data_IF_997892465493
#
_entry.id   IF_997892465493
#
_cell.length_a   1.000
_cell.length_b   1.000
_cell.length_c   1.000
_cell.angle_alpha   90.00
_cell.angle_beta   90.00
_cell.angle_gamma   90.00
#
_symmetry.space_group_name_H-M   'P 1'
#
loop_
_entity.id
_entity.type
_entity.pdbx_description
1 polymer ?
#
# COMPACT_ATOMS: atom_id res chain seq x y z
N UNK A 1 -13.75 12.16 -4.45
CA UNK A 1 -13.28 11.74 -3.25
C UNK A 1 -12.08 11.15 -3.71
N UNK A 2 -11.36 11.39 -2.23
CA UNK A 2 -9.61 10.93 -2.07
C UNK A 2 -9.81 9.62 -1.65
N UNK A 3 -9.48 8.55 -2.12
CA UNK A 3 -9.24 7.57 -1.75
C UNK A 3 -8.20 7.73 -0.70
N UNK A 4 -8.51 6.65 0.82
CA UNK A 4 -7.17 6.84 1.95
C UNK A 4 -6.60 5.96 1.79
N UNK A 5 -4.66 6.02 1.75
CA UNK A 5 -3.86 4.84 2.04
C UNK A 5 -4.44 3.86 2.67
N UNK A 6 -4.36 3.03 2.12
CA UNK A 6 -4.46 1.29 3.11
C UNK A 6 -3.71 1.54 4.39
N UNK A 7 -2.53 1.59 4.36
CA UNK A 7 -1.27 1.46 5.51
C UNK A 7 -1.57 2.71 6.55
N UNK A 8 -1.36 4.07 6.05
CA UNK A 8 -1.28 5.18 7.05
C UNK A 8 -2.46 5.89 7.27
N UNK A 9 -3.79 5.14 6.70
CA UNK A 9 -4.94 5.68 6.25
C UNK A 9 -5.59 7.12 5.83
N UNK A 10 -4.08 8.09 5.78
CA UNK A 10 -4.67 9.41 5.14
C UNK A 10 -4.94 9.33 3.70
N UNK A 11 -5.24 10.70 3.36
CA UNK A 11 -5.84 10.91 2.00
C UNK A 11 -4.83 10.66 1.24
N UNK A 12 -4.69 9.85 0.03
CA UNK A 12 -3.57 9.73 -0.92
C UNK A 12 -3.74 11.08 -1.71
N UNK A 13 -2.34 11.91 -2.38
CA UNK A 13 -2.46 13.23 -2.92
C UNK A 13 -1.93 12.40 -4.45
N UNK A 14 -2.17 12.51 -5.38
CA UNK A 14 -1.99 12.36 -6.95
C UNK A 14 -0.84 12.10 -7.37
N UNK A 15 0.47 13.40 -6.43
CA UNK A 15 1.74 13.06 -6.36
C UNK A 15 2.23 11.60 -5.74
N UNK A 16 1.59 11.28 -4.48
CA UNK A 16 1.88 10.46 -3.44
C UNK A 16 1.10 9.37 -4.17
N UNK A 17 0.64 8.91 -4.87
CA UNK A 17 -0.34 7.93 -4.71
C UNK A 17 -0.09 6.72 -5.85
N UNK A 18 0.04 6.02 -5.06
CA UNK A 18 0.35 4.03 -5.76
C UNK A 18 -0.79 3.05 -6.12
N UNK A 19 -0.96 2.65 -6.68
CA UNK A 19 -2.57 2.02 -7.18
C UNK A 19 -2.94 2.56 -8.61
N UNK A 20 -4.48 2.17 -9.22
CA UNK A 20 -4.60 1.20 -8.33
C UNK A 20 -4.18 -0.61 -8.37
N UNK A 21 -4.45 -1.06 -6.80
CA UNK A 21 -4.17 -2.35 -7.15
C UNK A 21 -5.15 -3.55 -7.43
N UNK A 22 -4.85 -4.90 -7.88
CA UNK A 22 -6.15 -5.56 -7.79
C UNK A 22 -7.08 -5.37 -7.32
N UNK A 23 -7.18 -5.11 -5.61
CA UNK A 23 -8.19 -5.23 -4.76
C UNK A 23 -8.60 -3.95 -4.75
N UNK A 24 -8.17 -2.76 -5.89
CA UNK A 24 -8.85 -1.53 -5.83
C UNK A 24 -8.39 -1.00 -4.51
N UNK A 25 -7.34 -1.34 -3.81
CA UNK A 25 -6.40 -0.86 -2.49
C UNK A 25 -4.99 0.43 -3.18
N UNK A 26 -5.08 1.52 -2.08
CA UNK A 26 -4.29 2.67 -2.69
C UNK A 26 -3.14 2.61 -1.53
N UNK A 27 -1.76 3.24 -2.10
CA UNK A 27 -1.31 3.27 -0.70
C UNK A 27 -0.21 4.44 -1.30
N UNK A 28 0.64 5.45 -0.31
CA UNK A 28 1.55 5.89 -0.95
C UNK A 28 2.64 5.29 -1.35
N UNK A 29 3.60 6.26 -2.21
CA UNK A 29 4.99 5.57 -2.39
C UNK A 29 5.86 5.52 -1.55
N UNK A 30 5.91 6.54 -0.21
CA UNK A 30 6.16 6.18 0.94
C UNK A 30 6.01 4.97 2.07
N UNK A 31 4.52 5.09 1.36
CA UNK A 31 3.69 3.33 2.35
C UNK A 31 3.43 2.41 1.60
N UNK A 32 4.18 2.63 0.25
CA UNK A 32 4.55 1.13 -0.18
C UNK A 32 5.70 0.21 -0.12
N UNK A 33 5.79 -0.11 1.21
CA UNK A 33 6.95 -0.49 1.79
C UNK A 33 6.46 -2.21 2.51
N UNK A 34 7.58 -3.22 2.27
CA UNK A 34 7.68 -4.13 3.19
C UNK A 34 7.93 -3.28 4.52
N UNK A 35 6.85 -3.93 5.80
CA UNK A 35 6.77 -4.17 7.52
C UNK A 35 8.45 -4.80 7.22
N UNK A 36 8.54 -6.15 6.73
CA UNK A 36 9.55 -6.51 7.51
C UNK A 36 10.85 -6.45 7.18
N UNK A 37 11.07 -6.07 5.92
CA UNK A 37 12.47 -5.94 4.94
C UNK A 37 12.70 -4.28 4.96
N UNK A 38 11.55 -3.22 5.02
CA UNK A 38 11.68 -1.89 4.82
C UNK A 38 11.79 -1.70 3.74
N UNK A 39 11.34 -2.67 2.59
CA UNK A 39 11.97 -2.55 1.32
C UNK A 39 10.79 -1.97 0.20
N UNK A 40 11.31 -1.02 0.01
CA UNK A 40 10.42 -0.90 -1.79
C UNK A 40 9.46 -1.39 -2.34
N UNK A 41 8.07 -1.86 -2.36
CA UNK A 41 7.50 -2.40 -3.20
C UNK A 41 7.52 -2.17 -4.14
N UNK A 42 7.40 -2.63 -5.24
CA UNK A 42 6.46 -1.83 -6.54
C UNK A 42 5.32 -2.39 -6.97
N UNK A 43 4.78 -1.87 -8.01
CA UNK A 43 3.32 -2.76 -8.46
C UNK A 43 2.74 -4.12 -8.60
N UNK A 44 4.36 -4.22 -9.40
CA UNK A 44 4.73 -5.42 -9.77
C UNK A 44 5.51 -6.70 -9.08
N UNK A 45 6.10 -6.29 -7.61
CA UNK A 45 6.65 -6.87 -6.39
C UNK A 45 6.03 -7.14 -5.16
N UNK A 46 4.67 -6.03 -5.01
CA UNK A 46 3.89 -6.11 -4.12
C UNK A 46 2.82 -7.68 -3.86
N UNK A 47 3.33 -8.38 -3.07
CA UNK A 47 2.37 -9.26 -2.42
C UNK A 47 1.64 -8.94 -1.39
N UNK A 48 0.53 -8.51 -1.44
CA UNK A 48 -0.14 -8.77 0.09
C UNK A 48 -0.96 -10.07 0.15
N UNK A 49 -0.39 -10.64 0.98
CA UNK A 49 -0.95 -11.95 1.15
C UNK A 49 -2.23 -11.96 2.40
N UNK A 50 -3.34 -11.85 1.66
CA UNK A 50 -4.86 -12.11 1.80
C UNK A 50 -5.26 -12.83 3.11
N UNK A 51 -4.36 -14.36 3.33
CA UNK A 51 -4.89 -15.17 3.97
C UNK A 51 -3.22 -15.09 5.19
N UNK A 52 -2.76 -13.76 5.77
CA UNK A 52 -1.96 -13.05 6.67
C UNK A 52 -2.29 -12.28 7.07
N UNK A 53 -3.27 -11.82 8.24
CA UNK A 53 -3.49 -10.93 8.73
C UNK A 53 -2.37 -10.17 9.86
N UNK A 54 -1.43 -11.02 9.64
CA UNK A 54 0.01 -10.25 10.41
C UNK A 54 0.07 -8.97 9.46
N UNK A 55 0.45 -8.77 8.17
CA UNK A 55 1.01 -8.07 7.74
C UNK A 55 0.13 -6.63 8.18
N UNK A 56 -0.61 -6.70 9.45
CA UNK A 56 -1.15 -5.57 9.89
C UNK A 56 -0.79 -4.74 11.54
N UNK A 57 0.49 -5.78 11.61
CA UNK A 57 1.61 -5.81 12.95
C UNK A 57 2.84 -4.66 12.39
#
# INVERSE_FOLDING_TARGET
>A
MKEPCFRCKRPTYFNDKVGPLKDGSLFHKGCFKCWICGTRLSLKTYHNNRNDTQDLE
#
